data_IF_080909585540
#
_entry.id   IF_080909585540
#
_cell.length_a   1.000
_cell.length_b   1.000
_cell.length_c   1.000
_cell.angle_alpha   90.00
_cell.angle_beta   90.00
_cell.angle_gamma   90.00
#
_symmetry.space_group_name_H-M   'P 1'
#
loop_
_entity.id
_entity.type
_entity.pdbx_description
1 polymer ?
#
# COMPACT_ATOMS: atom_id res chain seq x y z
N UNK A 1 0.31 34.75 18.74
CA UNK A 1 0.28 34.65 17.36
C UNK A 1 1.37 33.71 17.19
N UNK A 2 2.62 33.37 17.81
CA UNK A 2 4.26 33.49 17.41
C UNK A 2 4.47 32.20 16.38
N UNK A 3 3.24 31.01 17.20
CA UNK A 3 3.79 29.56 16.43
C UNK A 3 4.14 29.31 15.14
N UNK A 4 3.72 30.59 14.13
CA UNK A 4 3.88 30.23 13.04
C UNK A 4 5.36 30.88 12.58
N UNK A 5 5.80 31.19 13.08
CA UNK A 5 7.11 31.63 12.66
C UNK A 5 8.26 30.91 13.18
N UNK A 6 8.36 29.66 13.64
CA UNK A 6 9.54 28.78 14.53
C UNK A 6 9.64 27.80 13.33
N UNK A 7 7.90 27.25 12.69
CA UNK A 7 8.03 26.30 11.44
C UNK A 7 8.57 26.57 10.04
N UNK A 8 8.41 28.16 10.19
CA UNK A 8 9.50 28.48 8.89
C UNK A 8 10.59 28.58 8.62
N UNK A 9 11.17 29.16 10.19
CA UNK A 9 12.88 28.96 10.40
C UNK A 9 13.37 27.82 10.22
N UNK A 10 12.55 26.25 10.54
CA UNK A 10 13.04 25.30 10.70
C UNK A 10 13.10 24.62 8.94
N UNK A 11 12.05 25.58 8.36
CA UNK A 11 12.14 25.19 6.97
C UNK A 11 13.12 25.50 6.30
N UNK A 12 13.48 26.77 6.54
CA UNK A 12 14.43 27.45 5.89
C UNK A 12 15.92 26.82 6.53
N UNK A 13 16.00 26.19 7.64
CA UNK A 13 16.87 25.62 7.77
C UNK A 13 17.56 24.67 7.09
N UNK A 14 16.63 23.84 7.19
CA UNK A 14 16.81 22.40 6.31
C UNK A 14 16.58 22.37 4.72
N UNK A 15 16.27 23.43 4.58
CA UNK A 15 16.22 23.79 2.44
C UNK A 15 18.08 24.08 2.56
N UNK A 16 19.28 24.63 3.10
CA UNK A 16 20.11 25.04 3.36
C UNK A 16 21.33 23.44 3.68
N UNK A 17 21.15 22.76 4.08
CA UNK A 17 21.61 21.14 3.94
C UNK A 17 20.76 20.57 2.31
N UNK A 18 19.65 21.13 2.04
CA UNK A 18 19.81 20.18 0.15
C UNK A 18 20.37 21.16 -0.27
N UNK A 19 20.85 22.51 -0.55
CA UNK A 19 21.68 23.03 -1.59
C UNK A 19 22.89 23.16 -1.75
N UNK A 20 23.55 22.12 0.02
CA UNK A 20 24.96 22.24 -0.13
C UNK A 20 25.42 20.84 -0.79
N UNK A 21 24.74 20.16 -1.28
CA UNK A 21 25.09 18.76 -1.61
C UNK A 21 24.85 19.01 -3.19
N UNK A 22 25.93 18.37 -3.86
CA UNK A 22 26.03 18.58 -6.05
C UNK A 22 25.79 17.41 -6.32
N UNK A 23 25.71 16.01 -5.57
CA UNK A 23 25.06 15.02 -5.88
C UNK A 23 24.02 14.33 -5.77
N UNK A 24 23.23 13.65 -6.26
CA UNK A 24 21.88 13.43 -6.17
C UNK A 24 21.93 12.63 -4.41
N UNK A 25 21.27 13.02 -4.20
CA UNK A 25 21.12 12.62 -2.23
C UNK A 25 20.11 11.92 -2.36
N UNK A 26 20.67 10.66 -2.76
CA UNK A 26 19.54 9.48 -2.08
C UNK A 26 19.49 9.34 -0.73
N UNK A 27 18.66 9.15 0.03
CA UNK A 27 19.04 9.26 1.58
C UNK A 27 18.31 7.62 1.75
N UNK A 28 18.16 6.93 0.43
CA UNK A 28 18.42 5.56 0.82
C UNK A 28 19.70 5.09 0.36
N UNK A 29 20.77 5.59 0.36
CA UNK A 29 22.18 5.51 -0.16
C UNK A 29 22.54 5.58 1.56
N UNK A 30 22.38 6.81 2.22
CA UNK A 30 22.45 7.36 3.43
C UNK A 30 22.05 5.72 4.43
N UNK A 31 21.00 5.73 4.25
CA UNK A 31 20.09 4.35 4.91
C UNK A 31 20.77 2.90 4.77
N UNK A 32 21.33 3.10 3.52
CA UNK A 32 22.24 1.45 3.05
C UNK A 32 23.48 1.36 3.47
N UNK A 33 23.96 2.87 3.97
CA UNK A 33 25.42 2.68 4.93
C UNK A 33 25.14 2.70 6.20
N UNK A 34 23.92 3.04 7.07
CA UNK A 34 23.42 2.55 8.17
C UNK A 34 23.44 1.28 8.34
N UNK A 35 24.40 0.96 9.12
CA UNK A 35 24.29 -0.64 9.53
C UNK A 35 23.01 -0.55 11.10
N UNK A 36 22.20 -1.76 11.05
CA UNK A 36 20.81 -2.13 11.13
C UNK A 36 20.63 -1.98 12.50
N UNK A 37 21.75 -2.15 13.16
CA UNK A 37 22.29 -1.58 14.88
C UNK A 37 21.95 -0.37 15.38
N UNK A 38 22.50 0.84 13.91
CA UNK A 38 21.86 2.10 14.51
C UNK A 38 20.36 2.82 14.16
N UNK A 39 19.75 2.12 12.98
CA UNK A 39 18.57 2.24 12.90
C UNK A 39 17.66 1.30 14.06
N UNK A 40 17.98 0.62 14.62
CA UNK A 40 17.65 0.46 15.91
C UNK A 40 17.58 1.11 16.84
N UNK A 41 18.72 1.97 17.23
CA UNK A 41 19.26 2.59 18.40
C UNK A 41 18.31 4.07 18.13
N UNK A 42 18.30 4.20 16.55
CA UNK A 42 17.80 5.33 16.25
C UNK A 42 16.12 5.31 16.95
N UNK A 43 15.49 4.58 16.56
CA UNK A 43 14.17 4.13 16.97
C UNK A 43 13.94 4.06 18.20
N UNK A 44 15.09 3.56 18.81
CA UNK A 44 14.94 3.65 20.28
C UNK A 44 14.89 5.22 21.46
N UNK A 45 15.82 5.52 20.48
CA UNK A 45 15.83 7.08 20.54
C UNK A 45 14.44 8.11 20.55
N UNK A 46 13.94 7.62 19.61
CA UNK A 46 12.71 8.54 19.26
C UNK A 46 11.62 7.99 20.07
N UNK A 47 11.51 6.70 20.49
CA UNK A 47 10.73 5.49 21.92
C UNK A 47 11.07 6.79 23.05
N UNK A 48 12.03 6.70 23.33
CA UNK A 48 12.18 7.17 24.68
C UNK A 48 12.29 8.39 24.64
N UNK A 49 12.28 8.95 23.65
CA UNK A 49 12.36 11.05 23.80
C UNK A 49 10.85 10.89 23.62
N UNK A 50 9.42 10.14 22.94
CA UNK A 50 8.14 9.96 23.38
C UNK A 50 7.95 10.11 24.29
N UNK A 51 8.30 8.71 25.04
CA UNK A 51 7.65 8.78 26.46
C UNK A 51 8.28 9.54 27.96
N UNK A 52 9.41 9.96 27.64
CA UNK A 52 10.30 11.06 28.68
C UNK A 52 9.26 12.40 28.20
N UNK A 53 9.13 12.73 27.14
CA UNK A 53 8.30 14.11 26.90
C UNK A 53 7.42 14.19 27.11
N UNK A 54 6.55 13.00 27.15
CA UNK A 54 5.13 13.08 27.41
C UNK A 54 4.91 13.13 29.21
N UNK A 55 5.95 12.38 29.90
CA UNK A 55 5.83 12.29 31.25
C UNK A 55 6.56 13.76 31.87
N UNK A 56 7.32 14.15 31.21
CA UNK A 56 7.69 15.89 31.54
C UNK A 56 7.20 16.56 31.39
N UNK A 57 6.36 16.86 30.08
CA UNK A 57 5.70 17.75 29.59
C UNK A 57 3.94 17.85 30.35
N UNK A 58 3.95 16.65 31.19
CA UNK A 58 2.48 16.62 32.36
C UNK A 58 3.27 17.90 33.81
N UNK A 59 4.21 17.17 33.90
CA UNK A 59 5.56 18.52 35.46
C UNK A 59 6.03 19.62 34.98
N UNK A 60 6.46 19.72 34.01
CA UNK A 60 6.53 21.35 33.47
C UNK A 60 5.54 22.02 32.38
N UNK A 61 4.41 21.83 33.67
CA UNK A 61 2.76 22.44 32.26
C UNK A 61 3.28 24.21 31.78
N UNK A 62 3.97 24.82 32.35
CA UNK A 62 4.28 26.17 31.69
C UNK A 62 5.18 26.54 30.60
N UNK A 63 6.59 25.68 30.80
CA UNK A 63 7.89 25.45 29.92
C UNK A 63 7.34 24.10 29.31
N UNK A 64 6.63 23.91 28.12
CA UNK A 64 6.84 22.57 27.46
C UNK A 64 8.00 22.98 26.61
N UNK A 65 8.51 24.00 26.10
CA UNK A 65 9.73 23.79 25.74
C UNK A 65 11.17 23.03 26.10
N UNK A 66 11.50 23.49 27.57
CA UNK A 66 12.05 23.00 28.45
C UNK A 66 11.59 21.07 28.82
N UNK A 67 11.17 21.09 28.64
CA UNK A 67 10.17 19.19 28.52
C UNK A 67 11.03 18.99 27.32
N UNK A 68 10.88 19.94 26.37
CA UNK A 68 11.14 18.63 25.06
C UNK A 68 12.80 18.73 25.08
N UNK A 69 13.45 19.90 25.61
CA UNK A 69 14.69 19.70 25.26
C UNK A 69 15.84 18.79 26.70
N UNK A 70 15.08 18.62 27.88
CA UNK A 70 15.21 17.74 28.94
C UNK A 70 14.99 15.97 28.49
N UNK A 71 14.00 15.98 28.04
CA UNK A 71 13.59 15.04 27.17
C UNK A 71 14.43 14.10 26.01
N UNK A 72 14.92 15.04 25.74
CA UNK A 72 16.35 14.85 24.37
C UNK A 72 17.05 14.34 24.78
N UNK A 73 17.87 15.24 25.35
CA UNK A 73 18.91 15.24 26.34
C UNK A 73 18.86 13.61 27.13
N UNK A 74 17.93 13.27 27.36
CA UNK A 74 17.92 12.65 28.57
C UNK A 74 17.77 10.75 27.82
N UNK A 75 17.08 11.17 26.61
CA UNK A 75 16.82 10.07 25.51
C UNK A 75 18.06 9.59 24.62
N UNK A 76 18.86 10.73 24.62
CA UNK A 76 20.29 10.56 23.87
C UNK A 76 21.20 9.99 25.09
N UNK A 77 21.30 10.44 26.12
CA UNK A 77 22.36 9.46 27.25
C UNK A 77 21.94 8.02 27.65
N UNK A 78 20.46 7.73 27.79
CA UNK A 78 20.36 6.65 27.30
C UNK A 78 20.39 5.66 26.53
N UNK A 79 19.93 5.92 25.10
CA UNK A 79 21.05 5.29 24.09
C UNK A 79 22.14 5.17 23.80
N UNK A 80 23.25 6.07 24.34
CA UNK A 80 24.22 6.25 24.44
C UNK A 80 24.61 5.02 25.15
N UNK A 81 23.87 5.02 26.47
CA UNK A 81 25.02 4.83 27.64
C UNK A 81 24.16 2.42 27.16
N UNK A 82 23.26 2.26 26.54
CA UNK A 82 22.78 0.98 25.65
C UNK A 82 23.65 0.78 24.93
N UNK A 83 24.00 1.57 23.74
CA UNK A 83 25.47 1.55 22.72
C UNK A 83 26.55 0.86 23.50
N UNK A 84 26.72 1.49 24.51
CA UNK A 84 28.14 1.39 25.22
C UNK A 84 28.25 -0.63 26.06
N UNK A 85 26.75 -0.47 26.01
CA UNK A 85 26.94 -2.19 26.26
C UNK A 85 27.34 -2.87 25.73
N UNK A 86 27.03 -2.86 24.30
CA UNK A 86 27.74 -3.89 23.25
C UNK A 86 26.67 -4.77 22.90
N UNK A 87 25.44 -4.44 23.71
CA UNK A 87 24.04 -5.81 23.36
C UNK A 87 23.93 -5.78 21.68
N UNK A 88 24.27 -7.30 21.59
CA UNK A 88 23.40 -7.54 19.83
C UNK A 88 22.24 -7.07 20.04
N UNK A 89 21.14 -6.26 19.14
CA UNK A 89 20.14 -6.46 19.43
C UNK A 89 19.28 -6.94 18.66
N UNK A 90 20.02 -7.75 18.04
CA UNK A 90 18.96 -8.93 16.68
C UNK A 90 18.99 -9.95 17.36
N UNK A 91 20.41 -10.74 18.09
CA UNK A 91 20.25 -11.56 19.59
C UNK A 91 19.21 -11.46 20.26
N UNK A 92 19.23 -9.92 20.91
CA UNK A 92 18.42 -9.78 21.98
C UNK A 92 16.87 -9.54 21.66
N UNK A 93 16.10 -9.18 20.49
CA UNK A 93 15.14 -9.22 20.17
C UNK A 93 14.54 -10.69 19.91
N UNK A 94 15.12 -11.69 19.12
CA UNK A 94 15.33 -13.35 19.17
C UNK A 94 15.02 -14.17 20.32
N UNK A 95 16.28 -13.14 21.35
CA UNK A 95 16.36 -14.44 22.51
C UNK A 95 14.87 -14.68 23.23
N UNK A 96 14.80 -12.79 23.14
CA UNK A 96 13.14 -12.71 24.29
C UNK A 96 12.26 -12.86 23.09
N UNK A 97 12.39 -13.84 22.43
CA UNK A 97 11.20 -14.73 21.61
C UNK A 97 10.64 -13.75 20.68
N UNK A 98 10.64 -12.41 20.08
CA UNK A 98 10.22 -12.04 18.54
C UNK A 98 11.33 -12.15 17.90
N UNK A 99 10.75 -13.28 16.99
CA UNK A 99 11.27 -13.71 15.42
C UNK A 99 11.00 -12.55 14.14
N UNK A 100 11.18 -12.52 13.48
CA UNK A 100 10.97 -11.30 12.64
C UNK A 100 9.70 -12.02 11.64
N UNK A 101 8.83 -12.77 11.45
CA UNK A 101 7.94 -13.51 11.45
C UNK A 101 6.84 -12.41 12.07
N UNK A 102 7.01 -12.25 13.31
CA UNK A 102 6.30 -11.25 14.69
C UNK A 102 6.42 -10.15 14.57
N UNK A 103 7.48 -9.87 14.79
CA UNK A 103 7.56 -8.33 13.75
C UNK A 103 7.04 -8.06 12.62
N UNK A 104 6.63 -8.10 11.44
CA UNK A 104 6.09 -8.04 9.86
C UNK A 104 5.04 -8.76 10.50
N UNK A 105 4.03 -9.17 11.35
CA UNK A 105 2.84 -9.74 11.67
C UNK A 105 2.32 -8.43 12.60
N UNK A 106 3.27 -8.04 13.34
CA UNK A 106 2.34 -6.95 14.25
C UNK A 106 2.33 -5.39 13.78
N UNK A 107 3.89 -5.49 13.31
CA UNK A 107 4.06 -4.02 12.64
C UNK A 107 2.67 -3.54 12.12
N UNK A 108 1.86 -4.21 11.21
CA UNK A 108 0.87 -3.55 10.28
C UNK A 108 -0.54 -3.15 11.66
N UNK A 109 -0.43 -4.06 12.99
CA UNK A 109 -1.87 -3.81 13.64
C UNK A 109 -0.84 -2.50 14.71
N UNK A 110 0.45 -2.44 14.40
CA UNK A 110 0.76 -1.22 15.72
C UNK A 110 0.34 0.20 14.55
N UNK A 111 0.73 0.23 13.68
CA UNK A 111 0.63 1.12 12.15
C UNK A 111 -1.19 1.60 12.48
N UNK A 112 -2.11 0.27 12.47
CA UNK A 112 -3.45 0.68 12.53
C UNK A 112 -3.76 1.23 13.70
N UNK A 113 -3.27 0.85 14.61
CA UNK A 113 -3.91 1.15 16.32
C UNK A 113 -3.49 2.81 16.53
N UNK A 114 -1.81 2.98 15.94
CA UNK A 114 -1.79 4.32 15.58
C UNK A 114 -2.12 5.34 14.99
N UNK A 115 -2.54 4.81 13.97
CA UNK A 115 -3.38 5.55 13.21
C UNK A 115 -5.11 5.67 13.59
N UNK A 116 -5.57 4.74 14.15
CA UNK A 116 -6.96 4.88 14.93
C UNK A 116 -7.10 5.63 15.93
N UNK A 117 -5.70 5.88 17.14
CA UNK A 117 -5.67 6.90 17.90
C UNK A 117 -5.22 8.33 17.42
N UNK A 118 -4.41 8.17 16.47
CA UNK A 118 -4.45 9.39 15.50
C UNK A 118 -6.07 9.95 15.53
N UNK A 119 -6.84 9.43 14.63
CA UNK A 119 -8.46 10.08 14.30
C UNK A 119 -8.79 10.45 15.59
N UNK A 120 -8.54 9.74 16.35
CA UNK A 120 -9.79 9.95 17.91
C UNK A 120 -9.07 11.22 18.47
N UNK A 121 -7.55 11.12 18.82
CA UNK A 121 -6.75 12.70 19.14
C UNK A 121 -7.04 13.89 18.23
N UNK A 122 -6.48 13.46 17.21
CA UNK A 122 -5.81 14.49 16.41
C UNK A 122 -6.77 15.24 15.19
N UNK A 123 -7.60 14.16 15.22
CA UNK A 123 -8.79 14.57 13.89
C UNK A 123 -8.43 13.75 12.91
N UNK A 124 -9.20 13.13 12.48
CA UNK A 124 -9.22 12.50 10.63
C UNK A 124 -7.99 13.05 9.50
N UNK A 125 -8.43 14.31 9.46
CA UNK A 125 -7.27 15.15 8.48
C UNK A 125 -6.42 15.36 8.37
N UNK A 126 -6.39 15.60 10.21
CA UNK A 126 -4.75 16.09 10.64
C UNK A 126 -3.92 14.41 10.77
N UNK A 127 -4.56 13.56 10.52
CA UNK A 127 -4.28 12.08 10.93
C UNK A 127 -3.48 11.78 9.36
N UNK A 128 -4.58 12.19 8.33
CA UNK A 128 -4.38 11.61 7.09
C UNK A 128 -3.10 12.56 6.08
N UNK A 129 -2.85 13.84 6.91
CA UNK A 129 -1.90 14.81 6.53
C UNK A 129 -0.50 14.03 7.29
N UNK A 130 -0.35 14.25 8.20
CA UNK A 130 0.52 12.83 8.90
C UNK A 130 1.05 11.76 8.27
N UNK A 131 0.00 10.61 7.95
CA UNK A 131 0.15 9.82 7.94
C UNK A 131 0.65 9.50 6.15
N UNK A 132 -0.27 10.70 5.15
CA UNK A 132 0.49 10.67 3.61
C UNK A 132 1.64 11.51 3.82
N UNK A 133 2.18 12.71 4.69
CA UNK A 133 3.60 12.68 5.07
C UNK A 133 4.50 12.10 5.10
N UNK A 134 4.29 11.08 6.41
CA UNK A 134 5.26 9.76 6.64
C UNK A 134 5.33 8.84 5.40
N UNK A 135 3.98 8.59 4.78
CA UNK A 135 4.64 8.09 3.90
C UNK A 135 5.22 8.35 2.17
N UNK A 136 4.65 9.71 2.05
CA UNK A 136 5.66 10.45 1.38
C UNK A 136 6.57 10.67 1.24
N UNK A 137 7.42 10.54 2.72
CA UNK A 137 8.64 10.73 3.23
C UNK A 137 9.30 9.59 3.34
N UNK A 138 9.07 8.08 3.36
CA UNK A 138 9.35 7.04 3.42
C UNK A 138 9.40 6.42 2.26
N UNK A 139 8.47 6.56 1.02
CA UNK A 139 8.96 6.47 -0.05
C UNK A 139 9.43 7.23 -1.23
N UNK A 140 9.56 8.28 -0.64
CA UNK A 140 10.19 9.59 -1.18
C UNK A 140 11.86 9.74 -1.00
N UNK A 141 12.24 8.97 0.17
CA UNK A 141 13.42 9.17 0.57
C UNK A 141 14.17 7.70 1.09
N UNK A 142 13.18 6.34 1.48
CA UNK A 142 13.71 5.24 1.47
C UNK A 142 13.52 4.04 0.34
N UNK A 143 14.33 3.32 0.00
CA UNK A 143 14.31 2.30 -1.09
C UNK A 143 13.46 1.44 -0.39
N UNK A 144 12.58 1.39 0.70
CA UNK A 144 12.12 -0.01 1.37
C UNK A 144 10.74 -0.37 0.61
N UNK A 145 10.20 0.95 0.07
CA UNK A 145 8.81 0.38 -1.03
C UNK A 145 9.44 0.21 -2.35
N UNK A 146 9.18 -1.02 -2.51
CA UNK A 146 9.78 -1.27 -4.02
C UNK A 146 9.15 -1.05 -5.79
N UNK A 147 8.21 0.22 -5.23
CA UNK A 147 7.59 1.25 -5.99
C UNK A 147 6.87 2.34 -5.09
N UNK A 148 8.46 3.19 -4.99
CA UNK A 148 8.59 4.49 -4.97
C UNK A 148 7.89 5.20 -5.44
N UNK A 149 8.11 5.27 -6.43
CA UNK A 149 6.61 6.30 -7.18
C UNK A 149 5.04 6.59 -6.74
N UNK A 150 4.65 4.63 -6.69
CA UNK A 150 3.48 4.76 -5.98
C UNK A 150 3.17 4.83 -4.84
N UNK A 151 4.15 4.75 -4.13
CA UNK A 151 4.29 5.09 -3.01
C UNK A 151 4.19 6.76 -2.39
N UNK A 152 5.11 7.50 -3.19
CA UNK A 152 5.07 8.78 -3.56
C UNK A 152 3.90 9.43 -3.33
N UNK A 153 3.29 8.48 -5.03
CA UNK A 153 1.82 9.54 -5.32
C UNK A 153 0.84 9.31 -4.66
N UNK A 154 0.35 8.48 -3.89
CA UNK A 154 -0.32 7.78 -2.71
C UNK A 154 -0.04 8.89 -1.39
N UNK A 155 0.99 8.97 -1.18
CA UNK A 155 1.63 10.17 0.11
C UNK A 155 0.67 11.65 0.19
N UNK A 156 0.93 11.73 -1.55
CA UNK A 156 0.80 13.26 -1.73
C UNK A 156 -0.79 13.39 -2.04
N UNK A 157 -1.53 12.41 -2.35
CA UNK A 157 -3.16 11.99 -2.52
C UNK A 157 -3.65 12.50 -1.08
N UNK A 158 -3.24 11.92 0.20
CA UNK A 158 -3.21 11.53 1.85
C UNK A 158 -3.39 13.11 2.05
N UNK A 159 -2.19 13.79 1.64
CA UNK A 159 -1.62 14.84 1.99
C UNK A 159 -2.78 15.89 1.80
N UNK A 160 -3.26 15.58 0.40
CA UNK A 160 -4.26 16.96 -0.08
C UNK A 160 -5.96 16.83 0.61
N UNK A 161 -6.20 15.42 0.26
CA UNK A 161 -7.46 15.12 0.83
C UNK A 161 -6.91 15.07 2.55
N UNK A 162 -6.06 14.72 3.26
CA UNK A 162 -6.41 14.92 4.49
C UNK A 162 -6.30 17.47 5.14
N UNK A 163 -5.26 17.93 3.91
CA UNK A 163 -5.36 18.69 4.16
C UNK A 163 -7.20 19.71 3.89
N UNK A 164 -7.97 19.28 3.05
CA UNK A 164 -9.30 19.46 2.39
C UNK A 164 -9.90 18.84 3.73
N UNK A 165 -9.84 17.89 4.70
CA UNK A 165 -10.82 17.73 5.61
C UNK A 165 -10.52 18.13 6.65
N UNK A 166 -9.01 18.98 7.03
CA UNK A 166 -8.82 19.70 7.82
C UNK A 166 -9.67 20.98 8.06
N UNK A 167 -9.33 21.65 6.83
CA UNK A 167 -9.75 23.46 6.60
C UNK A 167 -11.37 22.99 6.42
N UNK A 168 -12.08 21.74 6.16
CA UNK A 168 -13.68 21.41 6.32
C UNK A 168 -14.03 21.64 7.59
N UNK A 169 -13.98 21.44 8.53
CA UNK A 169 -13.72 21.55 10.05
C UNK A 169 -13.67 22.61 10.74
N UNK A 170 -13.41 24.00 9.88
CA UNK A 170 -12.71 25.21 11.00
C UNK A 170 -14.01 25.81 10.34
N UNK A 171 -14.74 25.82 9.16
CA UNK A 171 -16.41 26.65 9.02
C UNK A 171 -17.23 26.21 10.00
N UNK A 172 -17.59 25.38 10.26
CA UNK A 172 -19.06 24.89 11.14
C UNK A 172 -19.14 24.84 12.66
N UNK A 173 -17.78 25.84 13.10
CA UNK A 173 -17.89 26.34 14.38
C UNK A 173 -18.07 27.81 14.65
N UNK A 174 -16.95 28.62 13.77
CA UNK A 174 -17.57 29.71 13.70
C UNK A 174 -18.61 30.23 13.96
N UNK A 175 -19.60 29.70 12.65
CA UNK A 175 -21.00 29.92 12.10
C UNK A 175 -21.58 29.80 13.74
N UNK A 176 -21.72 29.01 14.55
CA UNK A 176 -22.52 28.30 15.46
C UNK A 176 -21.89 29.82 16.51
N UNK A 177 -21.13 30.16 16.73
CA UNK A 177 -20.71 30.98 17.91
C UNK A 177 -21.01 32.55 17.76
N UNK A 178 -20.64 33.03 16.02
CA UNK A 178 -21.52 34.12 16.22
C UNK A 178 -22.60 33.91 16.34
N UNK A 179 -23.35 33.17 15.87
CA UNK A 179 -24.93 33.18 15.87
C UNK A 179 -25.35 32.74 17.07
N UNK A 180 -24.95 32.74 18.22
CA UNK A 180 -25.24 33.30 20.01
C UNK A 180 -25.18 34.63 20.36
N UNK A 181 -24.82 35.67 19.33
CA UNK A 181 -24.91 37.06 19.88
C UNK A 181 -25.96 37.65 18.70
N UNK A 182 -27.40 36.57 18.79
CA UNK A 182 -28.25 36.87 18.43
C UNK A 182 -28.41 37.60 19.63
N UNK A 183 -29.09 39.30 19.97
CA UNK A 183 -29.52 39.58 21.19
C UNK A 183 -30.70 38.79 21.85
N UNK A 184 -30.86 38.86 23.02
CA UNK A 184 -31.96 38.28 23.82
C UNK A 184 -32.94 39.61 23.77
N UNK A 185 -33.48 40.01 22.59
CA UNK A 185 -34.56 40.82 22.29
C UNK A 185 -35.55 40.00 22.91
N UNK A 186 -36.00 40.43 24.25
CA UNK A 186 -37.02 39.53 25.11
C UNK A 186 -38.65 39.84 24.21
N UNK A 187 -39.44 38.77 24.44
CA UNK A 187 -39.84 38.34 23.53
C UNK A 187 -41.17 39.16 23.90
N UNK A 188 -41.91 40.19 23.28
CA UNK A 188 -43.49 40.68 23.76
C UNK A 188 -44.49 39.84 24.53
N UNK A 189 -44.38 39.84 26.11
CA UNK A 189 -45.62 39.74 26.54
C UNK A 189 -46.84 39.68 26.02
N UNK A 190 -47.44 39.02 25.03
CA UNK A 190 -48.99 38.87 24.85
C UNK A 190 -49.32 37.71 24.26
N UNK A 191 -50.83 37.18 24.18
CA UNK A 191 -51.36 36.18 23.45
C UNK A 191 -51.78 35.85 22.73
N UNK A 192 -50.36 36.09 21.31
CA UNK A 192 -50.79 36.06 20.15
C UNK A 192 -51.26 34.82 19.57
N UNK A 193 -52.39 34.27 18.94
CA UNK A 193 -52.33 33.20 18.50
C UNK A 193 -52.02 33.59 16.94
N UNK A 194 -51.60 32.70 15.85
CA UNK A 194 -51.31 32.01 14.70
C UNK A 194 -50.54 33.31 14.29
N UNK A 195 -49.10 32.79 13.38
CA UNK A 195 -48.34 33.21 12.82
C UNK A 195 -48.13 32.17 12.15
N UNK A 196 -48.28 31.86 10.42
CA UNK A 196 -48.11 30.95 9.48
C UNK A 196 -46.76 31.72 9.25
N UNK A 197 -45.25 31.04 8.61
CA UNK A 197 -44.37 31.39 8.18
C UNK A 197 -44.82 31.42 6.27
N UNK A 198 -45.56 32.11 5.86
CA UNK A 198 -45.55 32.84 4.62
C UNK A 198 -44.39 33.02 4.23
N UNK A 199 -43.47 31.88 3.10
CA UNK A 199 -42.54 32.30 2.95
C UNK A 199 -42.01 32.46 1.49
N UNK A 200 -42.15 34.44 1.26
CA UNK A 200 -42.19 34.89 0.08
C UNK A 200 -41.17 34.64 -0.72
N UNK A 201 -39.85 34.16 -0.26
CA UNK A 201 -38.92 34.10 -1.76
C UNK A 201 -39.26 32.91 -2.30
N UNK A 202 -40.06 31.94 -2.21
CA UNK A 202 -40.17 30.69 -3.11
C UNK A 202 -41.19 30.78 -4.47
N UNK A 203 -42.44 31.80 -4.73
CA UNK A 203 -42.76 32.19 -5.67
C UNK A 203 -42.33 33.03 -6.19
N UNK A 204 -40.89 33.77 -6.31
CA UNK A 204 -40.35 34.60 -6.99
C UNK A 204 -39.32 33.23 -8.15
N UNK A 205 -39.62 32.25 -7.70
CA UNK A 205 -38.71 31.05 -8.74
C UNK A 205 -39.84 30.45 -9.72
N UNK A 206 -40.96 30.79 -9.73
CA UNK A 206 -42.10 29.90 -10.38
C UNK A 206 -43.24 31.02 -10.94
N UNK A 207 -43.10 32.27 -10.89
CA UNK A 207 -43.80 33.53 -11.42
C UNK A 207 -43.69 34.08 -12.65
N UNK A 208 -42.91 33.14 -13.65
CA UNK A 208 -42.99 33.48 -15.31
C UNK A 208 -42.71 32.86 -15.88
N UNK A 209 -43.45 33.10 -17.33
CA UNK A 209 -44.18 32.29 -18.30
C UNK A 209 -45.58 31.77 -16.89
N UNK A 210 -47.29 32.24 -17.87
CA UNK A 210 -47.78 32.94 -18.88
C UNK A 210 -48.03 34.00 -18.77
N UNK A 211 -48.11 34.98 -19.65
CA UNK A 211 -49.04 35.78 -20.45
C UNK A 211 -48.51 37.05 -20.89
N UNK A 212 -48.73 37.23 -21.86
CA UNK A 212 -48.90 38.68 -23.16
C UNK A 212 -48.99 38.54 -24.50
N UNK A 213 -50.16 39.09 -24.99
CA UNK A 213 -50.53 38.98 -26.35
C UNK A 213 -51.36 38.09 -26.46
N UNK A 214 -51.88 37.65 -27.93
CA UNK A 214 -52.62 39.38 -28.64
C UNK A 214 -53.69 39.55 -28.83
N UNK A 215 -54.06 40.68 -28.89
CA UNK A 215 -55.54 41.68 -29.20
C UNK A 215 -55.51 42.09 -30.51
N UNK A 216 -56.97 41.72 -31.46
CA UNK A 216 -57.34 42.30 -32.59
C UNK A 216 -58.04 41.55 -33.80
N UNK A 217 -59.43 42.26 -34.01
CA UNK A 217 -60.63 41.88 -34.82
C UNK A 217 -61.33 40.82 -34.76
N UNK A 218 -62.49 40.89 -35.65
CA UNK A 218 -63.54 41.44 -36.29
C UNK A 218 -64.50 40.78 -36.20
N UNK A 219 -65.47 41.67 -36.92
CA UNK A 219 -66.67 42.52 -36.90
C UNK A 219 -68.02 42.05 -37.97
N UNK A 220 -68.85 42.46 -36.99
CA UNK A 220 -70.16 42.95 -37.72
C UNK A 220 -70.34 41.31 -37.81
N UNK A 221 -72.08 41.03 -38.06
CA UNK A 221 -74.17 41.54 -38.23
C UNK A 221 -74.80 40.65 -37.54
N UNK A 222 -75.71 41.20 -37.05
CA UNK A 222 -76.48 41.51 -36.88
C UNK A 222 -78.17 42.24 -37.59
N UNK A 223 -78.89 42.70 -36.50
CA UNK A 223 -80.80 43.30 -36.89
C UNK A 223 -81.51 41.88 -36.53
N UNK A 224 -82.47 40.94 -35.98
CA UNK A 224 -83.43 42.73 -35.69
C UNK A 224 -84.27 42.21 -34.27
N UNK A 225 -84.90 43.47 -33.42
CA UNK A 225 -86.34 44.30 -33.90
C UNK A 225 -87.30 43.18 -33.79
N UNK A 226 -88.43 43.34 -33.05
CA UNK A 226 -88.64 44.42 -32.40
C UNK A 226 -90.42 43.72 -31.36
N UNK A 227 -90.37 44.41 -29.60
CA UNK A 227 -90.71 46.07 -29.66
C UNK A 227 -92.45 46.37 -29.69
N UNK A 228 -92.92 45.90 -28.92
CA UNK A 228 -94.39 46.63 -28.16
C UNK A 228 -94.43 46.18 -26.88
N UNK A 229 -95.12 46.98 -25.59
CA UNK A 229 -95.80 47.70 -25.49
C UNK A 229 -96.78 47.61 -24.43
N UNK A 230 -96.14 48.01 -22.96
CA UNK A 230 -96.83 49.55 -22.33
C UNK A 230 -98.55 49.68 -21.94
N UNK A 231 -99.10 50.17 -21.48
CA UNK A 231 -100.63 50.55 -20.83
C UNK A 231 -100.92 49.09 -20.30
N UNK A 232 -102.14 48.62 -19.57
CA UNK A 232 -102.23 50.00 -18.85
C UNK A 232 -102.78 49.17 -16.91
N UNK A 233 -102.71 50.59 -16.01
CA UNK A 233 -103.72 50.91 -15.15
C UNK A 233 -104.81 50.62 -14.44
N UNK A 234 -104.31 50.61 -13.02
CA UNK A 234 -105.71 50.72 -12.14
C UNK A 234 -107.00 50.49 -12.92
N UNK A 235 -108.01 49.68 -11.87
CA UNK A 235 -109.25 50.29 -11.61
C UNK A 235 -109.67 48.79 -10.95
N UNK A 236 -110.90 48.94 -10.33
CA UNK A 236 -112.19 48.67 -9.51
C UNK A 236 -111.57 46.82 -8.86
N UNK A 237 -112.03 46.57 -7.37
CA UNK A 237 -113.47 46.64 -6.59
C UNK A 237 -114.40 46.35 -7.04
N UNK A 238 -115.05 45.56 -6.87
CA UNK A 238 -116.55 45.38 -6.24
C UNK A 238 -117.42 44.63 -7.19
N UNK A 239 -116.52 43.17 -7.50
CA UNK A 239 -117.34 42.17 -7.40
C UNK A 239 -116.56 40.98 -7.50
N UNK A 240 -116.98 40.14 -6.27
CA UNK A 240 -118.60 39.20 -6.76
C UNK A 240 -118.02 39.08 -5.30
N UNK A 241 -119.32 39.37 -4.30
CA UNK A 241 -119.99 38.61 -3.00
C UNK A 241 -121.32 38.08 -3.03
N UNK A 242 -121.87 36.80 -3.03
CA UNK A 242 -122.80 35.90 -2.76
C UNK A 242 -122.60 34.57 -3.34
N UNK A 243 -122.79 33.70 -2.18
CA UNK A 243 -121.99 31.98 -2.69
C UNK A 243 -121.07 32.02 -2.80
N UNK A 244 -120.22 31.08 -2.08
CA UNK A 244 -120.73 29.57 -1.38
C UNK A 244 -119.75 29.21 -0.47
N UNK A 245 -120.22 28.73 0.70
CA UNK A 245 -120.06 28.11 1.95
C UNK A 245 -120.06 27.13 1.64
N UNK A 246 -119.67 25.96 0.82
CA UNK A 246 -119.57 24.65 0.22
C UNK A 246 -118.25 24.56 -0.84
N UNK A 247 -117.77 25.20 -1.18
CA UNK A 247 -116.70 25.03 -2.18
C UNK A 247 -115.24 24.16 -1.53
N UNK A 248 -115.19 25.27 -0.28
CA UNK A 248 -113.72 25.71 0.24
C UNK A 248 -113.37 24.48 0.40
N UNK A 249 -114.39 23.63 1.36
CA UNK A 249 -113.77 21.79 1.36
C UNK A 249 -113.23 20.93 0.29
N UNK A 250 -113.56 21.04 -0.60
CA UNK A 250 -112.88 20.29 -2.13
C UNK A 250 -111.88 21.14 -2.42
N UNK A 251 -111.55 22.37 -1.98
CA UNK A 251 -110.41 22.94 -2.57
C UNK A 251 -109.00 22.51 -1.40
N UNK A 252 -109.61 23.16 -0.55
CA UNK A 252 -108.52 22.18 0.33
C UNK A 252 -108.40 21.05 -0.03
N UNK A 253 -109.03 20.02 -0.03
CA UNK A 253 -109.02 19.18 -0.13
C UNK A 253 -108.02 18.90 -1.66
N UNK A 254 -108.27 19.12 -2.75
CA UNK A 254 -107.71 19.21 -3.81
C UNK A 254 -106.44 19.86 -3.71
N UNK A 255 -106.23 21.17 -2.56
CA UNK A 255 -104.63 21.83 -2.72
C UNK A 255 -103.86 20.80 -2.24
N UNK A 256 -104.44 20.44 -0.64
CA UNK A 256 -103.60 19.03 -0.11
C UNK A 256 -103.72 17.60 -0.88
N UNK A 257 -104.08 17.40 -1.38
CA UNK A 257 -103.55 16.49 -2.44
C UNK A 257 -102.54 17.06 -3.50
N UNK A 258 -102.32 18.14 -4.28
CA UNK A 258 -101.81 18.41 -5.15
C UNK A 258 -100.75 18.45 -4.54
N UNK A 259 -100.01 18.72 -3.34
CA UNK A 259 -99.14 19.58 -2.61
C UNK A 259 -98.42 17.93 -1.90
N UNK A 260 -99.29 17.05 -1.58
CA UNK A 260 -99.37 15.73 -1.50
C UNK A 260 -97.97 15.22 -2.31
N UNK A 261 -98.82 15.15 -4.08
CA UNK A 261 -98.58 14.96 -5.01
C UNK A 261 -96.90 15.79 -5.41
N UNK A 262 -96.74 17.06 -5.26
CA UNK A 262 -95.68 17.12 -5.51
C UNK A 262 -94.55 17.13 -4.89
N UNK A 263 -94.85 17.16 -3.11
CA UNK A 263 -93.90 16.23 -2.15
C UNK A 263 -93.42 14.83 -2.77
N UNK A 264 -94.66 14.07 -3.31
CA UNK A 264 -93.71 12.66 -3.93
C UNK A 264 -92.78 12.74 -5.29
N UNK A 265 -93.46 13.55 -5.90
CA UNK A 265 -92.42 13.85 -7.11
C UNK A 265 -91.31 14.45 -6.95
N UNK A 266 -91.58 15.38 -6.15
CA UNK A 266 -89.93 16.06 -5.65
C UNK A 266 -89.04 14.73 -4.91
N UNK A 267 -89.51 13.73 -3.88
CA UNK A 267 -89.06 12.73 -3.22
C UNK A 267 -88.56 11.69 -4.53
N UNK A 268 -89.13 11.33 -5.33
CA UNK A 268 -89.44 10.63 -6.29
C UNK A 268 -87.73 10.89 -7.50
N UNK A 269 -88.04 12.14 -8.07
CA UNK A 269 -86.74 13.00 -8.42
C UNK A 269 -85.43 12.94 -7.68
N UNK A 270 -84.96 13.37 -6.41
CA UNK A 270 -84.52 13.50 -5.29
C UNK A 270 -84.16 11.39 -5.16
N UNK A 271 -84.80 10.52 -5.55
CA UNK A 271 -84.30 9.53 -5.92
C UNK A 271 -83.80 8.84 -6.58
N UNK A 272 -84.73 9.35 -7.85
CA UNK A 272 -83.25 9.55 -9.04
C UNK A 272 -82.17 9.69 -9.78
N UNK A 273 -82.21 11.36 -9.03
CA UNK A 273 -80.20 11.57 -8.99
C UNK A 273 -79.63 10.91 -7.99
N UNK A 274 -80.17 10.45 -6.67
CA UNK A 274 -79.09 9.47 -5.72
C UNK A 274 -78.70 8.08 -6.74
N UNK A 275 -80.21 7.67 -7.40
CA UNK A 275 -79.23 6.32 -8.09
C UNK A 275 -78.50 6.60 -9.45
N UNK A 276 -79.05 7.69 -10.01
CA UNK A 276 -78.21 8.06 -10.70
C UNK A 276 -76.18 8.63 -10.33
N UNK A 277 -76.56 9.14 -9.65
CA UNK A 277 -74.82 9.62 -8.95
C UNK A 277 -74.23 8.41 -7.94
N UNK A 278 -75.30 7.05 -7.74
CA UNK A 278 -74.65 6.06 -7.38
C UNK A 278 -73.99 5.19 -8.76
N UNK A 279 -75.06 5.05 -9.22
CA UNK A 279 -74.39 4.63 -10.77
C UNK A 279 -73.01 5.22 -11.34
N UNK A 280 -73.13 6.74 -11.29
CA UNK A 280 -71.90 6.91 -12.19
C UNK A 280 -70.61 7.48 -11.30
N UNK A 281 -70.72 6.88 -9.48
CA UNK A 281 -69.20 6.76 -8.80
C UNK A 281 -69.47 5.34 -9.30
N UNK A 282 -69.96 3.95 -9.11
CA UNK A 282 -69.96 2.48 -9.76
C UNK A 282 -69.27 2.77 -11.31
N UNK A 283 -69.57 3.27 -11.85
CA UNK A 283 -68.72 3.10 -13.22
C UNK A 283 -67.51 3.82 -12.81
N UNK A 284 -67.50 5.12 -12.24
CA UNK A 284 -65.98 5.50 -12.18
C UNK A 284 -65.05 4.11 -11.76
N UNK A 285 -65.74 3.63 -10.12
CA UNK A 285 -64.55 2.66 -9.56
C UNK A 285 -64.45 1.76 -10.87
N UNK A 286 -65.30 1.42 -11.12
CA UNK A 286 -64.86 -0.04 -12.60
C UNK A 286 -63.57 0.54 -12.99
N UNK A 287 -63.63 1.72 -14.04
CA UNK A 287 -62.77 2.35 -14.65
C UNK A 287 -61.57 2.32 -14.19
N UNK A 288 -61.22 2.92 -13.22
CA UNK A 288 -60.41 3.28 -12.33
C UNK A 288 -59.88 1.90 -11.46
N UNK A 289 -60.33 1.09 -11.23
CA UNK A 289 -59.92 -0.13 -11.26
C UNK A 289 -59.33 -1.29 -12.76
N UNK A 290 -59.62 -0.80 -13.69
CA UNK A 290 -59.51 -1.00 -15.00
C UNK A 290 -58.05 -0.40 -14.97
N UNK A 291 -57.69 0.85 -15.06
CA UNK A 291 -56.76 1.45 -15.06
C UNK A 291 -55.51 1.39 -14.28
N UNK A 292 -56.52 1.03 -12.73
CA UNK A 292 -54.96 0.68 -12.35
C UNK A 292 -54.77 -0.99 -12.33
N UNK A 293 -54.96 -1.85 -12.62
CA UNK A 293 -55.32 -3.17 -12.93
C UNK A 293 -53.58 -3.14 -14.26
N UNK A 294 -54.00 -2.52 -15.31
CA UNK A 294 -53.34 -2.10 -16.51
C UNK A 294 -52.28 -1.52 -16.07
N UNK A 295 -51.89 -0.97 -15.02
CA UNK A 295 -50.50 0.12 -14.57
C UNK A 295 -49.90 -1.05 -13.72
N UNK A 296 -50.25 -1.65 -12.90
CA UNK A 296 -49.77 -3.12 -12.00
C UNK A 296 -49.15 -3.78 -13.45
N UNK A 297 -50.01 -3.85 -14.18
CA UNK A 297 -49.28 -5.60 -15.53
C UNK A 297 -47.47 -4.32 -16.25
N UNK A 298 -48.18 -3.39 -16.22
CA UNK A 298 -46.98 -2.24 -16.90
C UNK A 298 -45.85 -1.84 -15.96
N UNK A 299 -46.24 -1.99 -14.67
CA UNK A 299 -44.48 -1.97 -13.55
C UNK A 299 -44.41 -3.21 -13.66
N UNK A 300 -44.89 -4.65 -13.36
CA UNK A 300 -44.48 -5.42 -13.71
C UNK A 300 -44.08 -6.18 -14.64
N UNK A 301 -44.39 -5.81 -16.28
CA UNK A 301 -43.56 -5.74 -17.35
C UNK A 301 -42.09 -5.08 -16.86
N UNK A 302 -42.06 -3.40 -16.50
CA UNK A 302 -41.03 -2.81 -16.75
C UNK A 302 -39.78 -3.82 -15.30
N UNK A 303 -40.25 -4.11 -14.27
CA UNK A 303 -39.66 -4.81 -13.19
C UNK A 303 -39.23 -6.14 -13.30
N UNK A 304 -40.06 -7.07 -14.36
CA UNK A 304 -39.28 -8.15 -14.96
C UNK A 304 -37.53 -7.26 -16.07
N UNK A 305 -38.16 -6.66 -17.13
CA UNK A 305 -37.18 -6.45 -17.52
C UNK A 305 -36.01 -5.48 -17.09
N UNK A 306 -36.08 -4.94 -15.76
CA UNK A 306 -34.92 -4.79 -14.81
C UNK A 306 -34.30 -5.87 -14.63
N UNK A 307 -34.37 -6.76 -14.11
CA UNK A 307 -34.65 -8.19 -13.28
C UNK A 307 -33.01 -8.43 -14.90
N UNK A 308 -33.94 -8.97 -16.03
CA UNK A 308 -33.64 -9.37 -17.04
C UNK A 308 -32.15 -8.99 -17.19
N UNK A 309 -32.48 -7.09 -17.13
CA UNK A 309 -31.08 -6.45 -18.11
C UNK A 309 -30.12 -6.57 -16.62
N UNK A 310 -30.04 -7.00 -15.07
CA UNK A 310 -29.53 -6.84 -14.52
C UNK A 310 -29.08 -8.19 -14.20
N UNK A 311 -29.60 -9.06 -14.40
CA UNK A 311 -29.00 -11.06 -14.32
C UNK A 311 -27.69 -10.64 -15.87
N UNK A 312 -28.13 -10.22 -17.08
CA UNK A 312 -27.51 -9.87 -18.15
C UNK A 312 -26.18 -9.04 -17.97
N UNK A 313 -26.22 -8.06 -17.06
CA UNK A 313 -24.99 -7.40 -16.49
C UNK A 313 -23.90 -8.32 -15.69
N UNK A 314 -24.42 -9.24 -14.65
CA UNK A 314 -23.78 -9.55 -14.12
C UNK A 314 -23.35 -11.16 -14.57
N UNK A 315 -24.07 -11.64 -15.61
CA UNK A 315 -23.64 -12.67 -16.70
C UNK A 315 -22.10 -12.09 -17.24
N UNK A 316 -22.22 -10.75 -17.77
CA UNK A 316 -21.14 -10.17 -18.85
C UNK A 316 -19.77 -10.03 -17.74
N UNK A 317 -20.28 -9.76 -16.14
CA UNK A 317 -18.97 -9.35 -15.44
C UNK A 317 -18.96 -10.67 -14.58
N UNK A 318 -19.21 -11.51 -14.92
CA UNK A 318 -18.29 -13.24 -14.41
C UNK A 318 -18.01 -13.66 -15.64
N UNK A 319 -18.68 -12.79 -16.81
CA UNK A 319 -17.81 -14.09 -17.89
C UNK A 319 -16.49 -12.77 -18.19
N UNK A 320 -16.48 -11.72 -17.82
CA UNK A 320 -14.88 -11.22 -17.65
C UNK A 320 -14.16 -11.36 -16.67
N UNK A 321 -14.40 -11.52 -15.27
CA UNK A 321 -13.68 -12.09 -14.22
C UNK A 321 -13.05 -13.50 -14.29
N UNK A 322 -13.61 -14.19 -15.30
CA UNK A 322 -13.11 -15.37 -15.35
C UNK A 322 -12.31 -15.63 -16.35
N UNK A 323 -12.33 -14.74 -17.71
CA UNK A 323 -11.26 -14.41 -18.32
C UNK A 323 -10.19 -13.51 -17.76
N UNK A 324 -10.06 -12.89 -16.67
CA UNK A 324 -8.97 -12.31 -16.01
C UNK A 324 -8.55 -13.46 -15.36
N UNK A 325 -8.99 -14.16 -14.46
CA UNK A 325 -8.61 -15.78 -13.99
C UNK A 325 -7.40 -16.22 -14.96
N UNK A 326 -8.65 -16.46 -16.25
CA UNK A 326 -8.05 -17.12 -17.35
C UNK A 326 -6.62 -16.99 -17.49
N UNK A 327 -6.41 -15.35 -17.87
CA UNK A 327 -4.82 -15.05 -17.94
C UNK A 327 -4.50 -14.92 -17.26
N UNK A 328 -4.75 -14.63 -15.86
CA UNK A 328 -3.36 -14.63 -14.86
C UNK A 328 -2.73 -15.64 -14.54
N UNK A 329 -3.97 -17.12 -14.91
CA UNK A 329 -3.58 -18.41 -14.78
C UNK A 329 -2.64 -19.05 -15.72
N UNK A 330 -2.73 -18.55 -17.20
CA UNK A 330 -1.95 -18.48 -18.44
C UNK A 330 -0.55 -17.83 -18.14
N UNK A 331 -0.41 -16.44 -17.58
CA UNK A 331 0.79 -15.64 -17.14
C UNK A 331 1.36 -16.57 -15.76
N UNK A 332 1.14 -16.61 -14.98
CA UNK A 332 1.05 -17.73 -13.55
C UNK A 332 1.94 -19.03 -14.59
N UNK A 333 1.45 -19.99 -15.03
CA UNK A 333 2.01 -20.99 -16.08
C UNK A 333 3.34 -20.39 -17.10
N UNK A 334 3.10 -19.63 -17.29
CA UNK A 334 4.36 -19.07 -18.59
C UNK A 334 5.37 -18.49 -17.44
N UNK A 335 5.40 -18.00 -15.90
CA UNK A 335 6.04 -17.99 -15.09
C UNK A 335 6.95 -19.24 -14.77
N UNK A 336 6.22 -19.85 -14.05
CA UNK A 336 6.40 -21.03 -14.26
C UNK A 336 7.16 -21.87 -14.78
N UNK A 337 7.38 -22.18 -15.87
CA UNK A 337 7.79 -22.68 -17.24
C UNK A 337 9.23 -21.88 -17.55
N UNK A 338 9.29 -20.45 -17.24
CA UNK A 338 10.54 -19.48 -17.53
C UNK A 338 11.37 -19.86 -16.00
N UNK A 339 11.27 -20.04 -15.15
CA UNK A 339 11.52 -20.52 -13.85
C UNK A 339 12.25 -21.74 -13.99
N UNK A 340 11.38 -22.68 -14.01
CA UNK A 340 11.85 -24.29 -14.24
C UNK A 340 12.76 -24.24 -15.88
N UNK A 341 12.97 -23.42 -16.91
CA UNK A 341 13.93 -23.47 -17.53
C UNK A 341 15.22 -22.90 -16.69
N UNK A 342 15.05 -21.71 -16.42
CA UNK A 342 16.34 -21.08 -15.86
C UNK A 342 16.81 -21.93 -14.62
N UNK A 343 16.42 -22.83 -13.36
CA UNK A 343 16.64 -23.59 -12.78
C UNK A 343 17.16 -24.74 -13.61
N UNK A 344 17.02 -25.19 -14.62
CA UNK A 344 17.86 -26.17 -15.53
C UNK A 344 18.80 -25.63 -16.04
N UNK A 345 19.11 -24.27 -16.57
CA UNK A 345 20.20 -23.86 -16.90
C UNK A 345 21.23 -24.02 -15.85
N UNK A 346 20.79 -23.53 -14.81
CA UNK A 346 21.67 -23.11 -13.42
C UNK A 346 22.00 -24.56 -13.06
N UNK A 347 21.23 -25.66 -13.07
CA UNK A 347 21.78 -26.95 -12.85
C UNK A 347 22.72 -27.20 -14.00
N UNK A 348 22.89 -26.88 -15.09
CA UNK A 348 23.81 -27.30 -16.04
C UNK A 348 25.06 -26.54 -16.05
N UNK A 349 24.87 -25.73 -16.08
CA UNK A 349 26.20 -24.92 -15.67
C UNK A 349 26.97 -25.71 -14.23
N UNK A 350 25.79 -25.55 -12.89
CA UNK A 350 26.57 -25.94 -11.60
C UNK A 350 27.38 -27.55 -12.28
N UNK A 351 26.86 -28.82 -12.77
CA UNK A 351 27.39 -29.47 -12.97
C UNK A 351 28.93 -29.40 -14.29
N UNK A 352 28.64 -28.45 -15.10
CA UNK A 352 29.86 -28.07 -15.81
C UNK A 352 30.82 -27.96 -15.41
N UNK A 353 30.63 -26.60 -14.34
CA UNK A 353 31.60 -26.47 -12.98
C UNK A 353 32.40 -27.66 -11.80
N UNK A 354 31.27 -28.36 -11.29
CA UNK A 354 31.77 -29.72 -10.84
C UNK A 354 32.52 -30.75 -11.69
N UNK A 355 32.26 -31.05 -12.99
CA UNK A 355 33.04 -31.92 -14.04
C UNK A 355 34.53 -30.93 -13.94
N UNK A 356 34.98 -29.77 -13.96
CA UNK A 356 36.30 -28.84 -14.16
C UNK A 356 37.13 -28.80 -12.94
N UNK A 357 35.66 -28.97 -11.63
CA UNK A 357 37.01 -29.05 -10.31
C UNK A 357 37.46 -30.19 -10.25
N UNK A 358 37.01 -31.39 -10.61
CA UNK A 358 37.01 -32.58 -10.49
C UNK A 358 38.69 -32.87 -11.66
N UNK A 359 38.45 -31.95 -12.75
CA UNK A 359 39.99 -32.46 -13.34
C UNK A 359 40.99 -31.58 -12.85
N UNK A 360 40.80 -30.57 -12.23
CA UNK A 360 41.44 -29.52 -11.50
C UNK A 360 42.20 -30.43 -10.52
N UNK A 361 41.43 -30.87 -9.72
CA UNK A 361 42.10 -31.95 -8.48
C UNK A 361 42.75 -33.13 -9.05
N UNK A 362 42.03 -33.79 -9.93
CA UNK A 362 42.74 -34.63 -10.65
C UNK A 362 44.34 -34.60 -11.22
N UNK A 363 43.94 -33.12 -11.98
CA UNK A 363 45.76 -32.50 -12.30
C UNK A 363 46.70 -32.24 -11.51
N UNK A 364 46.30 -32.09 -10.04
CA UNK A 364 46.66 -31.27 -8.78
C UNK A 364 47.43 -32.90 -8.30
N UNK A 365 46.65 -34.16 -8.40
CA UNK A 365 47.16 -34.71 -7.40
C UNK A 365 48.41 -35.64 -8.32
N UNK A 366 47.84 -35.72 -9.83
CA UNK A 366 49.12 -35.44 -10.53
C UNK A 366 50.90 -35.71 -10.05
N UNK A 367 50.53 -33.85 -10.03
CA UNK A 367 51.87 -33.04 -9.78
C UNK A 367 52.65 -33.49 -8.76
N UNK A 368 51.30 -33.83 -7.64
CA UNK A 368 51.76 -34.18 -6.35
C UNK A 368 52.52 -35.56 -6.06
N UNK A 369 51.79 -36.88 -6.96
CA UNK A 369 52.50 -38.22 -7.01
C UNK A 369 53.63 -37.82 -7.94
N UNK A 370 54.03 -36.60 -8.60
CA UNK A 370 55.57 -36.05 -9.48
C UNK A 370 56.78 -35.81 -8.88
N UNK A 371 55.92 -34.57 -8.19
CA UNK A 371 56.95 -34.02 -6.81
C UNK A 371 57.38 -35.03 -5.61
N UNK A 372 56.65 -35.72 -5.43
CA UNK A 372 56.88 -37.31 -4.62
C UNK A 372 58.08 -38.33 -4.80
N UNK A 373 58.39 -38.31 -5.93
CA UNK A 373 59.20 -39.14 -6.60
C UNK A 373 60.37 -38.73 -7.48
N UNK A 374 59.77 -36.99 -6.86
CA UNK A 374 61.62 -36.64 -7.04
C UNK A 374 62.28 -36.25 -6.24
N UNK A 375 61.38 -36.39 -5.01
CA UNK A 375 61.94 -36.41 -3.24
C UNK A 375 62.83 -37.55 -3.20
N UNK A 376 61.70 -38.69 -3.53
CA UNK A 376 62.35 -39.73 -3.26
C UNK A 376 63.97 -40.24 -3.93
N UNK A 377 63.57 -39.86 -5.49
CA UNK A 377 65.15 -39.96 -5.90
C UNK A 377 65.90 -38.79 -5.40
N UNK A 378 66.25 -37.90 -5.21
CA UNK A 378 66.89 -36.65 -4.64
C UNK A 378 67.21 -37.82 -3.32
N UNK A 379 66.41 -38.05 -2.07
CA UNK A 379 67.04 -38.69 -0.90
C UNK A 379 68.03 -39.67 -1.22
N UNK A 380 67.57 -40.40 -2.42
CA UNK A 380 68.31 -41.50 -2.64
C UNK A 380 69.76 -41.40 -3.03
N UNK A 381 69.81 -40.43 -4.13
CA UNK A 381 71.32 -39.50 -4.45
C UNK A 381 72.07 -39.43 -3.03
N UNK A 382 71.56 -38.70 -2.29
CA UNK A 382 72.30 -37.65 -0.77
C UNK A 382 72.88 -38.96 -0.06
N UNK A 383 72.02 -40.24 -0.29
CA UNK A 383 72.34 -41.14 0.51
C UNK A 383 73.54 -41.80 -0.13
N UNK A 384 73.34 -42.67 -1.60
CA UNK A 384 74.25 -42.35 -1.93
C UNK A 384 75.89 -41.97 -2.15
N UNK A 385 76.30 -40.33 -1.99
CA UNK A 385 76.75 -39.65 -1.67
C UNK A 385 77.55 -39.45 -0.42
N UNK A 386 76.46 -39.38 1.12
CA UNK A 386 76.99 -39.92 2.08
C UNK A 386 77.66 -41.03 2.05
N UNK A 387 77.23 -42.76 1.72
CA UNK A 387 77.83 -43.80 1.49
C UNK A 387 79.09 -43.73 0.66
N UNK A 388 79.22 -42.70 0.05
CA UNK A 388 80.39 -42.71 -0.88
C UNK A 388 81.62 -42.35 -0.42
N UNK A 389 81.02 -40.90 0.53
CA UNK A 389 82.22 -40.17 1.37
C UNK A 389 82.13 -41.21 2.18
N UNK A 390 82.09 -41.63 3.18
CA UNK A 390 82.49 -42.50 4.21
C UNK A 390 83.59 -43.45 4.06
N UNK A 391 82.93 -44.38 2.82
CA UNK A 391 84.18 -45.37 1.98
C UNK A 391 85.32 -44.01 2.00
N UNK A 392 85.16 -42.78 1.08
CA UNK A 392 86.52 -42.38 0.94
C UNK A 392 87.35 -42.05 2.30
N UNK A 393 86.62 -41.52 3.18
CA UNK A 393 86.93 -41.46 4.60
C UNK A 393 88.03 -42.74 5.10
N UNK A 394 87.27 -44.32 5.37
CA UNK A 394 87.52 -45.05 5.74
C UNK A 394 89.05 -44.65 4.92
N UNK A 395 88.86 -45.39 3.56
CA UNK A 395 90.27 -45.61 3.06
C UNK A 395 91.50 -44.39 2.99
N UNK A 396 91.21 -43.10 3.19
CA UNK A 396 91.63 -42.39 3.78
C UNK A 396 92.53 -42.67 4.87
N UNK A 397 92.36 -42.57 5.49
CA UNK A 397 92.53 -43.55 6.75
C UNK A 397 93.20 -44.59 6.62
N UNK A 398 93.04 -45.35 5.94
CA UNK A 398 93.90 -46.70 5.35
C UNK A 398 95.39 -46.10 4.74
N UNK A 399 95.33 -45.29 4.36
CA UNK A 399 96.37 -45.04 3.52
C UNK A 399 97.58 -44.49 4.17
N UNK A 400 96.74 -43.21 4.81
CA UNK A 400 97.45 -42.38 6.36
C UNK A 400 98.14 -43.38 6.97
N UNK A 401 97.25 -44.82 7.10
CA UNK A 401 97.93 -46.04 8.26
C UNK A 401 99.02 -46.66 7.61
N UNK A 402 98.79 -46.92 6.10
CA UNK A 402 100.00 -47.46 5.06
C UNK A 402 101.31 -46.15 5.11
N UNK A 403 101.38 -45.24 4.98
CA UNK A 403 102.08 -44.23 5.13
C UNK A 403 102.86 -44.25 6.41
N UNK A 404 102.15 -43.98 7.42
CA UNK A 404 103.15 -44.29 8.77
C UNK A 404 103.87 -45.35 9.19
N UNK A 405 103.23 -46.83 8.16
CA UNK A 405 103.97 -48.05 8.62
C UNK A 405 105.11 -48.16 7.48
N UNK A 406 105.03 -47.01 6.70
CA UNK A 406 106.41 -46.71 5.82
C UNK A 406 106.43 -47.99 4.54
N UNK A 407 105.02 -48.82 4.84
CA UNK A 407 105.45 -49.97 3.58
C UNK A 407 105.35 -49.48 2.08
N UNK A 408 106.29 -49.11 1.15
CA UNK A 408 105.72 -48.64 -0.07
C UNK A 408 104.87 -49.66 -1.28
N UNK A 409 104.85 -51.16 -0.87
CA UNK A 409 104.08 -51.78 -1.76
C UNK A 409 101.94 -51.78 -1.30
N UNK A 410 102.34 -51.36 0.18
CA UNK A 410 101.03 -50.84 0.42
C UNK A 410 100.24 -49.71 -0.01
N UNK A 411 101.65 -48.70 0.36
CA UNK A 411 101.22 -47.49 -0.35
C UNK A 411 100.47 -47.28 -2.05
N UNK A 412 101.39 -48.25 -2.83
CA UNK A 412 101.07 -47.91 -4.11
C UNK A 412 99.64 -48.94 -4.09
N UNK A 413 99.30 -49.35 -3.79
CA UNK A 413 97.77 -50.43 -3.60
C UNK A 413 96.80 -49.45 -3.07
N UNK A 414 97.00 -48.83 -1.77
CA UNK A 414 95.82 -47.98 -1.43
C UNK A 414 95.86 -46.63 -2.15
N UNK A 415 96.68 -46.08 -2.54
CA UNK A 415 96.71 -45.16 -3.70
C UNK A 415 95.94 -45.34 -4.90
N UNK A 416 96.36 -46.05 -5.24
CA UNK A 416 94.97 -46.83 -6.58
C UNK A 416 94.13 -46.33 -6.47
N UNK A 417 93.48 -47.57 -5.18
CA UNK A 417 92.13 -47.74 -4.79
C UNK A 417 91.42 -46.00 -4.21
N UNK A 418 92.29 -45.21 -3.64
CA UNK A 418 92.26 -44.56 -3.25
C UNK A 418 91.55 -43.27 -4.21
N UNK A 419 92.32 -43.09 -5.52
CA UNK A 419 92.34 -42.09 -6.60
C UNK A 419 90.85 -42.92 -7.99
N UNK A 420 91.32 -44.66 -7.64
CA UNK A 420 89.72 -44.76 -7.72
C UNK A 420 88.52 -44.66 -7.54
N UNK A 421 88.19 -44.19 -5.93
CA UNK A 421 87.08 -44.03 -5.67
C UNK A 421 86.71 -42.47 -4.75
N UNK A 422 88.22 -41.30 -5.23
CA UNK A 422 87.96 -40.50 -5.48
C UNK A 422 87.35 -39.69 -6.88
N UNK A 423 87.54 -40.47 -7.76
CA UNK A 423 86.94 -40.32 -9.43
C UNK A 423 85.56 -41.05 -9.15
N UNK A 424 84.62 -42.09 -8.53
CA UNK A 424 83.48 -41.85 -8.06
C UNK A 424 82.58 -41.31 -7.12
N UNK A 425 83.80 -40.85 -5.86
CA UNK A 425 82.89 -39.53 -5.43
C UNK A 425 82.38 -38.40 -5.71
N UNK A 426 83.49 -38.10 -7.00
CA UNK A 426 83.27 -36.94 -7.69
C UNK A 426 81.88 -37.07 -8.72
N UNK A 427 81.92 -38.49 -9.10
CA UNK A 427 80.34 -38.28 -10.10
C UNK A 427 79.51 -38.55 -9.36
N UNK A 428 79.88 -39.04 -8.89
CA UNK A 428 78.30 -39.40 -6.91
C UNK A 428 77.87 -37.71 -6.45
N UNK A 429 78.62 -36.65 -6.85
CA UNK A 429 78.60 -35.48 -6.49
C UNK A 429 77.64 -34.64 -7.35
N UNK A 430 78.10 -34.53 -8.97
CA UNK A 430 77.65 -34.24 -9.42
C UNK A 430 76.71 -34.85 -10.04
N UNK A 431 76.32 -36.50 -9.47
CA UNK A 431 74.87 -36.54 -9.67
C UNK A 431 73.89 -35.96 -8.75
N UNK A 432 73.88 -35.87 -7.35
CA UNK A 432 73.73 -35.91 -6.38
C UNK A 432 73.36 -33.84 -7.02
N UNK A 433 74.60 -33.02 -7.24
CA UNK A 433 74.10 -31.48 -7.74
C UNK A 433 72.95 -31.29 -9.09
N UNK A 434 72.73 -32.56 -9.92
CA UNK A 434 71.93 -33.16 -10.77
C UNK A 434 70.26 -33.27 -9.68
N UNK A 435 70.53 -34.41 -8.96
CA UNK A 435 69.57 -34.85 -8.01
C UNK A 435 68.52 -33.38 -7.26
N UNK A 436 69.53 -32.41 -6.47
CA UNK A 436 68.89 -31.35 -6.02
C UNK A 436 68.18 -30.52 -6.54
N UNK A 437 68.92 -30.50 -7.74
CA UNK A 437 68.31 -29.03 -8.65
C UNK A 437 67.04 -29.59 -9.08
N UNK A 438 66.93 -30.60 -9.93
CA UNK A 438 65.72 -31.60 -10.63
C UNK A 438 64.95 -31.24 -9.39
N UNK A 439 65.13 -31.70 -8.33
CA UNK A 439 64.16 -31.71 -6.94
C UNK A 439 63.65 -30.16 -6.27
N UNK A 440 64.63 -29.08 -6.34
CA UNK A 440 64.51 -27.74 -6.15
C UNK A 440 63.39 -27.24 -7.24
N UNK A 441 63.73 -27.42 -8.96
CA UNK A 441 62.67 -27.64 -9.53
C UNK A 441 60.97 -27.74 -9.93
N UNK A 442 61.68 -29.17 -9.17
CA UNK A 442 60.10 -29.71 -9.01
C UNK A 442 59.15 -29.24 -7.68
N UNK A 443 60.23 -28.81 -6.86
CA UNK A 443 59.36 -27.94 -6.05
C UNK A 443 58.70 -26.57 -6.22
N UNK A 444 59.63 -26.12 -6.96
CA UNK A 444 58.88 -24.67 -7.69
C UNK A 444 57.67 -24.93 -8.57
N UNK A 445 57.75 -26.01 -9.69
CA UNK A 445 56.66 -26.42 -10.09
C UNK A 445 55.60 -26.99 -9.23
N UNK A 446 55.44 -27.52 -8.43
CA UNK A 446 54.89 -27.96 -7.42
C UNK A 446 54.16 -26.56 -6.50
N UNK A 447 54.89 -25.88 -6.27
CA UNK A 447 54.41 -24.53 -5.56
C UNK A 447 53.68 -23.66 -6.74
N UNK A 448 53.97 -23.92 -7.86
CA UNK A 448 53.62 -23.05 -9.00
C UNK A 448 51.92 -23.21 -8.87
N UNK A 449 51.86 -25.18 -9.33
CA UNK A 449 50.83 -25.18 -9.47
C UNK A 449 49.61 -25.52 -7.99
N UNK A 450 50.20 -25.59 -6.81
CA UNK A 450 49.39 -25.05 -5.50
C UNK A 450 49.23 -23.81 -5.53
N UNK A 451 49.76 -22.99 -6.43
CA UNK A 451 49.12 -21.52 -6.74
C UNK A 451 47.98 -21.52 -7.38
N UNK A 452 48.09 -21.68 -8.99
CA UNK A 452 47.50 -21.64 -10.17
C UNK A 452 46.00 -22.65 -9.19
N UNK A 453 45.95 -23.75 -8.48
CA UNK A 453 45.22 -24.26 -8.11
C UNK A 453 44.06 -23.61 -6.62
N UNK A 454 45.19 -22.77 -6.25
CA UNK A 454 44.52 -22.29 -4.89
C UNK A 454 43.55 -20.86 -5.74
N UNK A 455 44.26 -20.18 -6.76
CA UNK A 455 43.23 -18.77 -7.35
C UNK A 455 42.06 -19.28 -8.31
N UNK A 456 42.35 -20.45 -8.85
CA UNK A 456 41.37 -20.66 -9.09
C UNK A 456 40.13 -21.63 -8.57
N UNK A 457 40.54 -22.10 -7.51
CA UNK A 457 39.67 -22.77 -6.28
C UNK A 457 38.66 -21.37 -5.81
N UNK A 458 39.59 -20.08 -5.37
CA UNK A 458 38.89 -19.12 -4.88
C UNK A 458 38.06 -18.52 -6.28
N UNK A 459 38.24 -18.26 -6.98
CA UNK A 459 37.36 -17.88 -8.29
C UNK A 459 36.14 -19.24 -8.50
N UNK A 460 36.51 -20.44 -8.36
CA UNK A 460 35.61 -21.20 -8.45
C UNK A 460 34.43 -21.02 -6.82
N UNK A 461 35.03 -20.90 -6.03
CA UNK A 461 34.10 -20.83 -4.61
C UNK A 461 33.13 -19.80 -4.63
N UNK A 462 33.93 -18.40 -5.39
CA UNK A 462 33.38 -17.11 -5.32
C UNK A 462 31.71 -17.10 -6.50
N UNK A 463 32.10 -18.24 -7.78
CA UNK A 463 30.97 -18.20 -8.77
C UNK A 463 30.04 -19.09 -8.37
N UNK A 464 30.17 -20.46 -7.87
CA UNK A 464 29.42 -21.45 -7.38
C UNK A 464 28.71 -20.94 -6.21
N UNK A 465 28.80 -19.76 -5.70
CA UNK A 465 28.67 -19.60 -4.42
C UNK A 465 27.43 -18.14 -4.74
N UNK A 466 27.64 -17.56 -6.08
CA UNK A 466 27.09 -16.68 -7.04
C UNK A 466 25.70 -17.83 -7.93
N UNK A 467 26.18 -18.67 -8.09
CA UNK A 467 25.01 -19.50 -9.00
C UNK A 467 24.15 -20.13 -7.93
N UNK A 468 24.68 -20.63 -6.60
CA UNK A 468 23.91 -21.36 -5.36
C UNK A 468 22.90 -19.78 -4.75
N UNK A 469 23.24 -18.81 -4.98
CA UNK A 469 22.10 -18.15 -4.43
C UNK A 469 21.33 -17.29 -5.54
N UNK A 470 21.39 -17.70 -6.53
CA UNK A 470 20.58 -17.45 -7.89
C UNK A 470 19.29 -18.53 -8.01
N UNK A 471 19.43 -19.57 -6.66
CA UNK A 471 18.57 -20.94 -7.47
C UNK A 471 17.76 -21.14 -6.00
#
# INVERSE_FOLDING_TARGET
MQKKGLSFTVFLLSLNFISAYSGSFSLGEILSDIDPSTLILGSLLLIFFAFLNFALSKFFKENKAAAGVVAFLVSLLLVYGINLTGMDYENFFYNIGLSEEIITTIFPFLILGAFVIGIIKIGIGSTLMLFGFSLFAVSGFTDWIYESEVGMFFGVILIGFGAWLYNRKKKSINDWSNNQNISYTRPPSGPGWIRRNYNWEKEKAQGRWIGKKVWGGTKIIGKGVGAVGKQMKKTFDERERYNEPKIIRNNEQNYQKNLAEKQRKEQEAIQRQEYERKRQIEEQQKQDVEKRKEQIKNEQSAMIRQQENQKKYEERMQKQELKKQEKLAEEAAKRQVKEKTNELQIRKKLKEYEDVLRLAQNQFQKAQIHAEKLTAQADQAVKNYNLAKERLEIQTSHLNKAIRENNSSKIKREQASWNTNNKKFEITKDEVSKAERAYQDGQIELAKKQKEFNEWKQEYDKEYSRLKSQR
#
